data_IF_350800888059
#
_entry.id   IF_350800888059
#
_cell.length_a   1.000
_cell.length_b   1.000
_cell.length_c   1.000
_cell.angle_alpha   90.00
_cell.angle_beta   90.00
_cell.angle_gamma   90.00
#
_symmetry.space_group_name_H-M   'P 1'
#
loop_
_entity.id
_entity.type
_entity.pdbx_description
1 polymer ?
#
# COMPACT_ATOMS: atom_id res chain seq x y z
N UNK A 1 16.15 -8.73 -33.59
CA UNK A 1 14.96 -9.30 -32.80
C UNK A 1 14.88 -8.80 -31.42
N UNK A 2 16.21 -9.33 -30.54
CA UNK A 2 16.14 -8.96 -29.29
C UNK A 2 15.15 -7.85 -28.66
N UNK A 3 15.60 -7.14 -29.12
CA UNK A 3 15.65 -5.50 -29.24
C UNK A 3 13.98 -5.17 -29.77
N UNK A 4 13.31 -5.54 -30.58
CA UNK A 4 11.95 -5.67 -30.89
C UNK A 4 11.27 -5.91 -29.98
N UNK A 5 11.55 -6.66 -29.55
CA UNK A 5 10.70 -7.84 -27.96
C UNK A 5 10.57 -6.72 -27.05
N UNK A 6 12.21 -6.43 -26.82
CA UNK A 6 11.92 -5.82 -25.33
C UNK A 6 11.25 -4.19 -25.73
N UNK A 7 11.40 -3.83 -26.53
CA UNK A 7 10.46 -2.56 -26.99
C UNK A 7 9.22 -2.95 -26.71
N UNK A 8 8.74 -3.67 -27.45
CA UNK A 8 7.18 -3.78 -26.76
C UNK A 8 6.54 -4.37 -26.17
N UNK A 9 7.70 -4.87 -25.09
CA UNK A 9 7.56 -5.03 -23.91
C UNK A 9 7.57 -3.45 -22.82
N UNK A 10 8.03 -2.98 -23.29
CA UNK A 10 8.33 -1.99 -22.88
C UNK A 10 7.32 -0.52 -23.11
N UNK A 11 6.94 -0.73 -24.10
CA UNK A 11 5.88 -0.03 -24.27
C UNK A 11 4.60 -0.38 -23.99
N UNK A 12 4.34 -1.10 -23.94
CA UNK A 12 3.14 -2.18 -23.05
C UNK A 12 3.18 -1.56 -21.41
N UNK A 13 4.24 -1.92 -21.02
CA UNK A 13 4.42 -1.35 -19.60
C UNK A 13 4.31 0.30 -19.37
N UNK A 14 4.92 1.12 -20.22
CA UNK A 14 4.75 3.00 -20.03
C UNK A 14 3.37 3.09 -20.51
N UNK A 15 2.28 2.24 -21.08
CA UNK A 15 0.94 2.61 -21.20
C UNK A 15 0.68 2.63 -20.06
N UNK A 16 0.83 1.41 -19.23
CA UNK A 16 0.24 0.71 -18.22
C UNK A 16 0.78 2.08 -17.02
N UNK A 17 1.57 2.43 -16.90
CA UNK A 17 2.78 3.29 -16.17
C UNK A 17 1.63 4.35 -16.13
N UNK A 18 1.80 5.15 -17.77
CA UNK A 18 1.15 6.36 -17.68
C UNK A 18 -0.50 6.46 -17.34
N UNK A 19 -1.75 5.69 -17.07
CA UNK A 19 -3.08 5.51 -16.92
C UNK A 19 -2.30 5.33 -15.49
N UNK A 20 -2.01 4.82 -15.15
CA UNK A 20 -2.04 4.39 -13.12
C UNK A 20 -1.29 5.85 -12.95
N UNK A 21 -0.34 6.34 -13.04
CA UNK A 21 -0.11 7.63 -12.30
C UNK A 21 -0.74 8.56 -13.18
N UNK A 22 -1.79 8.89 -14.06
CA UNK A 22 -2.87 9.80 -14.19
C UNK A 22 -4.23 9.76 -13.51
N UNK A 23 -4.35 8.25 -12.98
CA UNK A 23 -5.36 8.17 -11.65
C UNK A 23 -5.16 8.29 -10.52
N UNK A 24 -3.79 8.19 -9.97
CA UNK A 24 -3.40 8.44 -9.30
C UNK A 24 -3.20 10.18 -8.62
N UNK A 25 -2.44 10.54 -10.02
CA UNK A 25 -2.69 12.31 -9.95
C UNK A 25 -4.05 12.36 -9.46
N UNK A 26 -4.73 12.40 -10.24
CA UNK A 26 -6.10 12.63 -10.22
C UNK A 26 -6.97 12.55 -8.54
N UNK A 27 -6.54 10.97 -7.84
CA UNK A 27 -6.91 10.64 -6.65
C UNK A 27 -6.22 11.99 -5.73
N UNK A 28 -5.28 12.46 -6.00
CA UNK A 28 -4.65 13.07 -5.18
C UNK A 28 -5.22 14.68 -5.24
N UNK A 29 -5.48 14.95 -6.38
CA UNK A 29 -6.16 16.13 -6.96
C UNK A 29 -7.02 16.48 -6.81
N UNK A 30 -8.40 15.11 -6.43
CA UNK A 30 -9.76 15.30 -6.11
C UNK A 30 -9.62 15.10 -4.31
N UNK A 31 -8.07 15.29 -3.33
CA UNK A 31 -8.18 15.12 -1.75
C UNK A 31 -9.14 14.19 -1.65
N UNK A 32 -9.04 12.65 -2.14
CA UNK A 32 -9.82 11.38 -2.05
C UNK A 32 -9.39 10.85 -0.52
N UNK A 33 -7.93 10.90 -0.36
CA UNK A 33 -7.17 10.22 0.79
C UNK A 33 -7.69 10.99 1.60
N UNK A 34 -7.39 12.23 1.97
CA UNK A 34 -8.40 13.40 2.99
C UNK A 34 -9.48 12.97 3.38
N UNK A 35 -10.59 13.06 2.32
CA UNK A 35 -11.95 13.47 2.57
C UNK A 35 -12.13 11.20 3.17
N UNK A 36 -11.39 10.37 2.79
CA UNK A 36 -11.55 8.89 3.12
C UNK A 36 -11.25 8.97 4.83
N UNK A 37 -10.04 9.74 5.16
CA UNK A 37 -9.24 9.78 6.18
C UNK A 37 -10.39 10.80 7.09
N UNK A 38 -10.78 11.50 6.55
CA UNK A 38 -11.81 12.41 8.00
C UNK A 38 -13.03 11.49 7.96
N UNK A 39 -13.53 10.80 7.28
CA UNK A 39 -14.63 9.81 7.57
C UNK A 39 -14.24 8.90 8.28
N UNK A 40 -13.02 8.18 8.37
CA UNK A 40 -12.36 6.91 9.64
C UNK A 40 -12.64 7.47 10.49
N UNK A 41 -12.00 9.22 10.98
CA UNK A 41 -12.16 9.71 11.90
C UNK A 41 -13.26 9.88 12.75
N UNK A 42 -14.25 10.41 12.01
CA UNK A 42 -15.48 10.68 12.36
C UNK A 42 -16.92 9.58 13.21
N UNK A 43 -16.18 8.41 12.37
CA UNK A 43 -16.59 7.40 12.68
C UNK A 43 -15.85 6.04 13.84
N UNK A 44 -14.82 6.95 14.23
CA UNK A 44 -13.87 5.88 15.32
C UNK A 44 -13.60 6.64 16.56
N UNK A 45 -13.87 6.04 17.46
CA UNK A 45 -13.97 6.41 19.01
C UNK A 45 -12.59 6.45 19.49
N UNK A 46 -12.09 7.64 20.29
CA UNK A 46 -10.49 7.73 20.35
C UNK A 46 -10.32 6.58 21.56
N UNK A 47 -11.08 5.73 22.03
CA UNK A 47 -10.91 4.81 22.89
C UNK A 47 -10.44 3.25 22.42
N UNK A 48 -10.67 3.08 20.71
CA UNK A 48 -10.57 2.06 20.95
C UNK A 48 -9.19 2.25 19.61
N UNK A 49 -7.61 1.84 20.50
CA UNK A 49 -6.56 2.07 19.48
C UNK A 49 -6.32 1.30 18.78
N UNK A 50 -6.99 -0.82 18.69
CA UNK A 50 -6.83 -1.27 18.00
C UNK A 50 -8.09 -1.43 16.94
N UNK A 51 -8.97 -0.49 16.86
CA UNK A 51 -10.21 -0.50 15.80
C UNK A 51 -9.44 0.23 14.68
N UNK A 52 -8.70 1.76 15.11
CA UNK A 52 -7.94 2.54 14.82
C UNK A 52 -7.21 2.54 13.59
N UNK A 53 -6.14 1.42 14.76
CA UNK A 53 -5.03 -0.12 13.57
C UNK A 53 -5.70 -0.80 12.75
N UNK A 54 -6.55 -1.23 12.61
CA UNK A 54 -7.34 -2.08 11.74
C UNK A 54 -8.11 -1.16 10.43
N UNK A 55 -8.80 -0.07 10.46
CA UNK A 55 -8.92 0.65 9.82
C UNK A 55 -7.99 1.41 8.67
N UNK A 56 -6.43 1.95 10.16
CA UNK A 56 -5.73 2.10 9.31
C UNK A 56 -5.03 1.53 8.61
N UNK A 57 -4.83 -0.11 8.68
CA UNK A 57 -4.22 -1.00 7.97
C UNK A 57 -4.79 -1.09 6.77
N UNK A 58 -6.73 -1.17 6.60
CA UNK A 58 -6.95 -1.37 5.50
C UNK A 58 -7.12 -0.02 4.78
N UNK A 59 -7.10 1.24 5.45
CA UNK A 59 -7.49 2.05 4.81
C UNK A 59 -5.53 2.01 3.53
N UNK A 60 -4.39 1.96 4.42
CA UNK A 60 -3.52 1.76 3.75
C UNK A 60 -3.05 0.98 2.94
N UNK A 61 -3.74 -0.41 3.37
CA UNK A 61 -4.18 -1.49 2.08
C UNK A 61 -4.41 -1.36 0.75
N UNK A 62 -5.73 -0.64 0.52
CA UNK A 62 -6.59 0.17 -0.12
C UNK A 62 -5.58 0.82 -0.63
N UNK A 63 -5.18 2.05 -0.12
CA UNK A 63 -4.32 3.25 -0.88
C UNK A 63 -3.16 2.90 -1.27
N UNK A 64 -2.31 1.88 -1.06
CA UNK A 64 -1.31 1.47 -1.03
C UNK A 64 -1.47 0.65 -2.49
N UNK A 65 -2.37 0.14 -3.04
CA UNK A 65 -2.66 -0.42 -4.10
C UNK A 65 -2.80 0.80 -5.31
N UNK A 66 -3.36 1.91 -4.80
CA UNK A 66 -3.36 2.65 -5.98
C UNK A 66 -2.91 3.90 -6.05
N UNK A 67 -1.67 4.21 -5.05
CA UNK A 67 -0.38 4.95 -4.76
C UNK A 67 0.53 4.00 -4.48
N UNK A 68 1.81 4.48 -5.26
CA UNK A 68 2.84 3.66 -5.59
C UNK A 68 4.33 4.61 -5.35
N UNK A 69 5.26 3.84 -4.43
CA UNK A 69 6.43 4.06 -3.95
C UNK A 69 6.17 5.79 -3.23
N UNK A 70 6.94 6.21 -3.00
CA UNK A 70 7.65 7.72 -2.25
C UNK A 70 6.76 8.27 -2.35
N UNK A 71 5.66 9.04 -3.32
CA UNK A 71 4.78 9.61 -3.65
C UNK A 71 3.53 9.89 -2.50
N UNK A 72 3.42 7.87 -2.49
CA UNK A 72 2.57 7.77 -0.98
C UNK A 72 3.03 8.07 0.05
N UNK A 73 3.58 7.69 -0.01
CA UNK A 73 4.89 8.25 2.05
C UNK A 73 4.31 9.75 2.29
N UNK A 74 4.91 10.50 1.48
CA UNK A 74 4.74 11.92 1.42
C UNK A 74 3.72 12.37 1.11
N UNK A 75 2.81 11.96 1.15
CA UNK A 75 1.40 11.99 1.07
C UNK A 75 0.44 12.06 2.19
N UNK A 76 0.82 10.72 2.74
CA UNK A 76 -0.32 9.90 3.30
C UNK A 76 0.35 10.31 4.87
N UNK A 77 1.88 9.66 4.84
CA UNK A 77 2.27 10.11 6.54
C UNK A 77 1.20 11.37 7.27
N UNK A 78 1.85 12.71 6.89
CA UNK A 78 1.63 13.51 7.45
C UNK A 78 0.04 14.10 7.47
N UNK A 79 -0.91 13.33 6.76
CA UNK A 79 -2.13 13.03 6.81
C UNK A 79 -2.41 12.01 8.42
N UNK A 80 -1.69 10.83 8.41
CA UNK A 80 -1.78 9.92 9.55
C UNK A 80 -1.54 10.29 10.67
N UNK A 81 -0.03 10.32 10.35
CA UNK A 81 0.90 11.09 11.64
C UNK A 81 -0.16 11.90 12.95
N UNK A 82 -0.26 12.69 12.85
CA UNK A 82 -1.45 14.05 13.94
C UNK A 82 -2.17 13.22 14.64
N UNK A 83 -2.79 12.38 14.11
CA UNK A 83 -4.04 11.44 14.35
C UNK A 83 -3.69 10.14 15.09
N UNK A 84 -2.35 9.48 14.85
CA UNK A 84 -1.75 8.48 15.27
C UNK A 84 -1.00 8.45 16.52
N UNK A 85 -0.42 9.74 16.78
CA UNK A 85 0.09 10.16 17.92
C UNK A 85 -0.79 10.52 18.93
N UNK A 86 -1.52 10.98 18.96
CA UNK A 86 -3.24 11.25 19.62
C UNK A 86 -3.80 9.59 20.27
N UNK A 87 -4.04 8.82 18.91
CA UNK A 87 -4.05 8.03 19.66
C UNK A 87 -2.94 6.80 20.58
N UNK A 88 -1.70 7.58 21.24
CA UNK A 88 -0.30 7.16 21.81
C UNK A 88 0.53 5.72 21.11
N UNK A 89 0.30 6.17 19.17
CA UNK A 89 1.30 5.45 18.64
C UNK A 89 2.46 5.67 18.51
N UNK A 90 3.61 5.47 18.59
CA UNK A 90 4.63 5.68 18.41
C UNK A 90 5.02 6.17 17.08
N UNK A 91 5.61 7.34 16.89
CA UNK A 91 5.88 7.09 14.98
C UNK A 91 7.14 6.04 14.30
N UNK A 92 7.95 5.61 14.56
CA UNK A 92 8.71 4.74 14.34
C UNK A 92 7.82 3.99 13.94
N UNK A 93 6.77 3.16 15.06
CA UNK A 93 5.95 2.15 14.63
C UNK A 93 5.20 1.65 13.96
N UNK A 94 4.53 3.45 13.60
CA UNK A 94 3.75 3.91 12.41
C UNK A 94 4.56 3.55 11.20
N UNK A 95 5.40 3.99 11.06
CA UNK A 95 6.21 3.80 9.89
C UNK A 95 6.52 2.78 9.04
N UNK A 96 6.87 1.41 10.48
CA UNK A 96 7.25 -0.08 9.54
C UNK A 96 5.56 -0.21 9.19
N UNK A 97 4.43 0.16 10.01
CA UNK A 97 3.04 -0.78 9.61
C UNK A 97 2.73 0.39 8.24
N UNK A 98 3.39 1.93 7.76
CA UNK A 98 2.91 2.55 6.63
C UNK A 98 3.74 1.17 5.61
N UNK A 99 5.17 1.09 5.70
CA UNK A 99 5.71 0.86 4.78
C UNK A 99 5.61 -0.71 4.19
N UNK A 100 4.89 -1.75 5.55
CA UNK A 100 4.61 -3.01 5.25
C UNK A 100 3.41 -2.89 4.39
N UNK A 101 3.14 -2.24 4.44
CA UNK A 101 0.79 -2.17 4.20
C UNK A 101 1.07 -1.50 2.83
N UNK A 102 1.66 -0.67 2.35
CA UNK A 102 2.10 -0.01 0.75
C UNK A 102 2.76 -1.13 0.02
N UNK A 103 4.15 -1.70 0.87
CA UNK A 103 4.75 -2.52 -0.20
C UNK A 103 3.53 -4.19 0.15
N UNK A 104 2.71 -4.53 0.59
CA UNK A 104 1.49 -5.35 0.44
C UNK A 104 0.98 -4.90 -0.75
N UNK A 105 0.40 -3.60 -0.68
CA UNK A 105 -0.48 -3.16 -1.99
C UNK A 105 -0.46 -3.73 -3.08
N UNK A 106 1.24 -3.38 -3.47
CA UNK A 106 1.49 -3.73 -4.40
C UNK A 106 1.02 -5.19 -5.19
N UNK A 107 0.92 -5.99 -4.20
CA UNK A 107 0.66 -7.49 -4.13
C UNK A 107 -0.67 -7.56 -5.24
N UNK A 108 -1.58 -6.40 -4.91
CA UNK A 108 -2.86 -7.01 -5.24
C UNK A 108 -2.98 -6.29 -6.59
N UNK A 109 -3.84 -6.76 -7.50
CA UNK A 109 -4.36 -6.53 -8.97
C UNK A 109 -4.84 -5.11 -9.40
N UNK A 110 -5.61 -4.14 -8.40
CA UNK A 110 -6.29 -2.93 -9.10
C UNK A 110 -5.03 -2.11 -9.72
N UNK A 111 -4.22 -2.05 -8.67
CA UNK A 111 -3.11 -1.09 -9.68
C UNK A 111 -1.67 -2.03 -9.60
N UNK A 112 -1.32 -3.15 -8.75
CA UNK A 112 -0.23 -3.55 -8.89
C UNK A 112 0.78 -4.11 -9.69
N UNK A 113 1.38 -2.64 -10.09
CA UNK A 113 2.20 -2.56 -11.20
C UNK A 113 3.41 -3.76 -11.61
N UNK A 114 3.85 -4.74 -10.43
CA UNK A 114 5.24 -5.65 -10.29
C UNK A 114 4.26 -6.38 -10.55
N UNK A 115 2.87 -7.28 -10.73
CA UNK A 115 2.06 -7.98 -11.23
C UNK A 115 1.67 -7.77 -12.55
N UNK A 116 1.78 -6.40 -13.59
CA UNK A 116 1.43 -6.80 -14.70
C UNK A 116 3.01 -7.30 -15.25
N UNK A 117 4.14 -6.18 -14.87
CA UNK A 117 5.36 -6.57 -15.41
C UNK A 117 5.63 -7.74 -14.84
N UNK A 118 5.57 -8.57 -14.17
CA UNK A 118 5.99 -9.84 -14.07
C UNK A 118 4.40 -10.82 -14.87
N UNK A 119 3.80 -10.64 -15.40
CA UNK A 119 2.97 -11.11 -16.38
C UNK A 119 3.19 -10.27 -17.85
N UNK A 120 3.60 -9.26 -18.01
CA UNK A 120 4.33 -9.07 -19.40
C UNK A 120 5.76 -10.16 -19.55
N UNK A 121 6.35 -9.98 -18.48
CA UNK A 121 7.40 -10.53 -18.69
C UNK A 121 7.13 -12.56 -18.77
N UNK A 122 6.22 -13.08 -17.99
CA UNK A 122 6.40 -14.72 -18.02
C UNK A 122 5.67 -14.80 -19.32
N UNK A 123 4.53 -13.94 -19.96
CA UNK A 123 3.54 -13.87 -20.69
C UNK A 123 2.55 -14.92 -20.40
N UNK A 124 2.12 -14.87 -19.06
CA UNK A 124 0.86 -15.24 -18.25
C UNK A 124 0.00 -14.73 -17.72
N UNK A 125 -1.18 -14.21 -17.45
CA UNK A 125 -2.30 -13.80 -17.48
C UNK A 125 -2.21 -13.29 -15.73
N UNK A 126 -2.57 -11.84 -15.34
CA UNK A 126 -2.34 -11.26 -14.07
C UNK A 126 -3.03 -12.11 -13.32
N UNK A 127 -4.29 -12.65 -13.75
CA UNK A 127 -5.00 -13.67 -12.49
C UNK A 127 -4.35 -14.78 -12.07
N UNK A 128 -3.70 -15.56 -12.76
CA UNK A 128 -2.71 -16.96 -12.53
C UNK A 128 -1.52 -16.79 -11.73
N UNK A 129 -1.06 -15.06 -12.42
CA UNK A 129 0.61 -14.40 -11.48
C UNK A 129 -0.19 -14.39 -9.99
N UNK A 130 -1.25 -13.50 -9.62
CA UNK A 130 -2.40 -13.16 -8.48
C UNK A 130 -2.36 -14.25 -7.45
N UNK A 131 -3.05 -15.70 -8.36
CA UNK A 131 -3.29 -16.82 -7.56
C UNK A 131 -1.86 -17.70 -6.87
N UNK A 132 -1.06 -17.39 -7.89
CA UNK A 132 0.45 -17.81 -7.64
C UNK A 132 0.83 -16.67 -6.11
N UNK A 133 1.07 -15.77 -6.16
CA UNK A 133 1.13 -15.27 -5.17
C UNK A 133 0.68 -14.72 -3.97
N UNK A 134 -0.95 -15.26 -3.57
CA UNK A 134 -1.74 -15.40 -2.62
C UNK A 134 -1.26 -16.00 -1.54
N UNK A 135 0.10 -16.99 -1.67
CA UNK A 135 0.44 -17.53 -0.23
C UNK A 135 1.34 -16.56 0.41
N UNK A 136 2.47 -16.00 -0.67
CA UNK A 136 3.03 -15.14 -0.43
C UNK A 136 2.35 -13.93 0.49
N UNK A 137 1.50 -13.27 -0.27
CA UNK A 137 1.06 -12.02 0.38
C UNK A 137 -0.10 -12.55 1.57
N UNK A 138 -0.45 -13.92 2.13
CA UNK A 138 -1.25 -13.98 2.90
C UNK A 138 -0.16 -14.51 4.38
N UNK A 139 1.09 -14.95 3.84
CA UNK A 139 2.26 -14.50 5.06
C UNK A 139 2.89 -12.77 5.33
N UNK A 140 2.62 -12.31 3.99
CA UNK A 140 3.15 -11.09 4.68
C UNK A 140 2.21 -10.02 5.33
N UNK A 141 0.80 -10.42 5.00
CA UNK A 141 -0.40 -10.13 5.91
C UNK A 141 -0.60 -10.55 7.31
N UNK A 142 -0.32 -11.74 7.03
CA UNK A 142 0.21 -12.37 8.99
C UNK A 142 1.47 -11.66 9.56
N UNK A 143 2.66 -11.58 9.16
CA UNK A 143 3.43 -10.46 9.03
C UNK A 143 3.12 -9.23 9.58
N UNK A 144 2.39 -8.34 8.84
CA UNK A 144 1.84 -6.82 8.80
C UNK A 144 1.20 -6.93 9.97
N UNK A 145 0.02 -7.85 10.77
CA UNK A 145 -0.64 -8.20 11.45
C UNK A 145 0.43 -8.10 12.79
N UNK A 146 0.68 -8.88 12.67
CA UNK A 146 1.99 -9.33 13.93
C UNK A 146 2.60 -8.23 14.30
N UNK A 147 3.55 -7.40 13.44
CA UNK A 147 3.91 -5.92 13.57
C UNK A 147 2.82 -5.53 13.86
N UNK A 148 1.77 -4.96 13.49
CA UNK A 148 0.90 -4.05 13.93
C UNK A 148 0.29 -4.32 15.38
N UNK A 149 0.36 -5.11 15.74
CA UNK A 149 -0.93 -6.19 17.12
C UNK A 149 0.58 -5.86 18.20
N UNK A 150 2.09 -6.45 17.39
CA UNK A 150 3.38 -5.94 18.93
C UNK A 150 4.39 -5.43 18.55
N UNK A 151 3.70 -4.43 19.17
CA UNK A 151 4.69 -2.89 19.00
C UNK A 151 6.01 -3.53 19.75
N UNK A 152 6.26 -4.29 20.54
CA UNK A 152 7.61 -4.55 21.23
C UNK A 152 8.45 -5.70 19.71
N UNK A 153 7.84 -6.04 18.91
CA UNK A 153 8.77 -6.44 17.74
C UNK A 153 9.51 -5.47 16.85
N UNK A 154 8.46 -3.97 16.78
CA UNK A 154 9.41 -3.37 16.21
C UNK A 154 9.85 -1.99 16.76
N UNK A 155 9.65 -2.29 18.11
CA UNK A 155 10.52 -1.03 19.33
C UNK A 155 11.69 -2.08 20.25
N UNK A 156 11.83 -3.12 20.36
CA UNK A 156 12.88 -3.88 20.61
C UNK A 156 14.16 -3.38 19.86
N UNK A 157 13.74 -3.07 18.80
CA UNK A 157 15.14 -3.03 18.51
C UNK A 157 15.96 -1.35 18.19
N UNK A 158 14.70 -0.87 18.38
CA UNK A 158 14.56 0.79 18.27
C UNK A 158 14.83 1.77 19.80
N UNK A 159 14.84 0.99 20.76
CA UNK A 159 15.27 1.16 21.65
C UNK A 159 16.61 0.77 22.58
#
# INVERSE_FOLDING_TARGET
RVIRHAMVLVGGILMILGFSLALTNWLIDAEVPDKLFEFLRTHIPQDQPFLFLLALNVFLLVFGMLLEGFPAIILLVPLVLPVAVKYGIDPVHLGIIFLANLQLGIFLPPLGINLYIASARFRQPVMTLVRASVPFFLIMLAATLVITYWPALSLWLAR
#
